data_IF_873083892407
#
_entry.id   IF_873083892407
#
_cell.length_a   1.000
_cell.length_b   1.000
_cell.length_c   1.000
_cell.angle_alpha   90.00
_cell.angle_beta   90.00
_cell.angle_gamma   90.00
#
_symmetry.space_group_name_H-M   'P 1'
#
loop_
_entity.id
_entity.type
_entity.pdbx_description
1 polymer ?
#
# COMPACT_ATOMS: atom_id res chain seq x y z
N UNK A 1 -9.27 27.86 -0.43
CA UNK A 1 -7.96 28.31 -1.05
C UNK A 1 -7.07 29.09 -0.65
N UNK A 2 -7.31 30.63 -1.58
CA UNK A 2 -6.37 31.28 -1.88
C UNK A 2 -6.90 32.59 -0.61
N UNK A 3 -7.71 33.06 0.01
CA UNK A 3 -8.80 33.98 1.01
C UNK A 3 -8.30 33.29 2.19
N UNK A 4 -8.71 31.61 2.16
CA UNK A 4 -8.80 30.59 3.66
C UNK A 4 -8.47 29.51 3.34
N UNK A 5 -7.18 28.81 3.60
CA UNK A 5 -6.76 27.51 3.78
C UNK A 5 -7.57 26.87 4.63
N UNK A 6 -7.71 26.82 5.56
CA UNK A 6 -8.80 26.02 7.07
C UNK A 6 -10.00 25.88 6.52
N UNK A 7 -10.29 26.13 5.13
CA UNK A 7 -12.05 25.36 5.13
C UNK A 7 -11.84 24.73 4.03
N UNK A 8 -10.77 24.54 3.47
CA UNK A 8 -10.34 23.34 2.27
C UNK A 8 -10.62 21.84 2.77
N UNK A 9 -9.95 20.98 3.60
CA UNK A 9 -9.47 19.96 3.79
C UNK A 9 -10.59 19.22 3.96
N UNK A 10 -11.95 19.81 4.47
CA UNK A 10 -13.33 19.29 4.72
C UNK A 10 -14.21 18.83 3.73
N UNK A 11 -13.66 19.89 2.27
CA UNK A 11 -14.37 19.35 0.74
C UNK A 11 -12.93 18.30 -0.13
N UNK A 12 -12.01 17.81 0.58
CA UNK A 12 -10.66 17.14 -0.27
C UNK A 12 -11.43 15.92 -0.29
N UNK A 13 -12.04 14.94 0.36
CA UNK A 13 -12.66 13.89 0.20
C UNK A 13 -13.63 14.04 -1.34
N UNK A 14 -14.75 15.00 -0.76
CA UNK A 14 -15.41 14.85 -2.09
C UNK A 14 -15.00 15.42 -3.37
N UNK A 15 -13.98 16.21 -3.31
CA UNK A 15 -13.00 16.23 -4.48
C UNK A 15 -12.37 15.15 -4.86
N UNK A 16 -11.82 14.63 -4.31
CA UNK A 16 -11.17 13.17 -5.16
C UNK A 16 -12.06 11.84 -4.96
N UNK A 17 -13.36 11.86 -4.32
CA UNK A 17 -14.15 10.81 -4.88
C UNK A 17 -14.64 10.92 -6.22
N UNK A 18 -14.51 12.15 -6.67
CA UNK A 18 -14.74 12.15 -8.54
C UNK A 18 -13.05 11.29 -9.14
N UNK A 19 -12.68 11.24 -8.47
CA UNK A 19 -11.13 10.27 -9.36
C UNK A 19 -11.47 9.02 -9.68
N UNK A 20 -12.85 8.69 -9.10
CA UNK A 20 -13.56 7.38 -9.74
C UNK A 20 -14.67 7.53 -10.40
N UNK A 21 -15.29 8.58 -10.73
CA UNK A 21 -16.28 9.14 -11.81
C UNK A 21 -16.34 8.72 -13.20
N UNK A 22 -17.63 8.17 -13.22
CA UNK A 22 -17.89 7.15 -14.89
C UNK A 22 -16.94 8.51 -16.10
N UNK A 23 -17.41 9.24 -15.72
CA UNK A 23 -17.26 11.06 -16.66
C UNK A 23 -15.49 11.62 -16.56
N UNK A 24 -14.45 10.70 -17.78
CA UNK A 24 -13.52 11.16 -18.03
C UNK A 24 -13.12 12.91 -17.50
N UNK A 25 -14.34 13.54 -18.20
CA UNK A 25 -14.30 14.98 -17.77
C UNK A 25 -14.09 15.31 -16.27
N UNK A 26 -14.55 14.84 -15.55
CA UNK A 26 -15.20 14.59 -14.18
C UNK A 26 -13.79 14.19 -13.34
N UNK A 27 -12.93 13.11 -13.94
CA UNK A 27 -12.09 12.63 -13.29
C UNK A 27 -11.00 13.80 -13.77
N UNK A 28 -10.87 13.98 -14.81
CA UNK A 28 -9.72 14.95 -15.16
C UNK A 28 -9.69 16.39 -14.53
N UNK A 29 -10.69 16.99 -14.19
CA UNK A 29 -11.24 18.24 -13.77
C UNK A 29 -10.63 18.41 -12.14
N UNK A 30 -11.27 17.08 -11.38
CA UNK A 30 -10.96 16.64 -10.40
C UNK A 30 -9.44 16.30 -9.92
N UNK A 31 -8.71 15.82 -10.77
CA UNK A 31 -7.13 15.36 -10.95
C UNK A 31 -6.33 17.10 -11.06
N UNK A 32 -7.26 18.14 -11.99
CA UNK A 32 -6.55 18.76 -12.21
C UNK A 32 -6.80 19.92 -10.93
N UNK A 33 -7.78 20.25 -10.52
CA UNK A 33 -7.87 20.71 -9.62
C UNK A 33 -7.41 20.24 -8.01
N UNK A 34 -7.31 19.18 -7.67
CA UNK A 34 -6.31 18.73 -6.62
C UNK A 34 -5.02 18.45 -6.99
N UNK A 35 -4.23 18.48 -8.04
CA UNK A 35 -3.21 19.12 -8.59
C UNK A 35 -2.46 20.57 -8.12
N UNK A 36 -3.38 21.32 -8.39
CA UNK A 36 -3.19 22.42 -8.21
C UNK A 36 -3.31 23.23 -7.08
N UNK A 37 -3.96 22.56 -5.96
CA UNK A 37 -4.00 22.40 -4.54
C UNK A 37 -2.88 21.71 -4.13
N UNK A 38 -2.40 20.99 -4.31
CA UNK A 38 -1.31 20.06 -4.23
C UNK A 38 0.01 21.02 -4.21
N UNK A 39 0.19 21.37 -5.81
CA UNK A 39 1.03 22.38 -6.29
C UNK A 39 1.68 23.44 -5.88
N UNK A 40 0.33 24.16 -5.15
CA UNK A 40 0.37 25.37 -4.44
C UNK A 40 0.53 25.25 -2.70
N UNK A 41 0.75 23.96 -2.40
CA UNK A 41 0.66 23.43 -0.95
C UNK A 41 -0.79 23.96 0.01
N UNK A 42 -1.71 24.36 -0.41
CA UNK A 42 -3.18 24.51 -0.11
C UNK A 42 -3.29 23.24 1.31
N UNK A 43 -3.17 21.83 0.09
CA UNK A 43 -3.74 20.76 0.77
C UNK A 43 -2.06 19.51 1.12
N UNK A 44 -2.31 18.84 2.12
CA UNK A 44 -1.10 18.05 2.41
C UNK A 44 -1.24 16.80 1.79
N UNK A 45 -0.53 16.19 0.76
CA UNK A 45 -0.44 14.70 0.19
C UNK A 45 -0.17 13.52 1.24
N UNK A 46 -1.12 13.45 1.66
CA UNK A 46 -1.08 11.94 2.79
C UNK A 46 -2.32 11.30 2.97
N UNK A 47 -2.20 10.09 3.78
CA UNK A 47 -3.73 9.31 3.74
C UNK A 47 -4.37 8.74 2.61
N UNK A 48 -5.47 8.83 3.20
CA UNK A 48 -6.69 8.65 2.13
C UNK A 48 -6.48 9.14 0.86
N UNK A 49 -5.90 10.28 0.66
CA UNK A 49 -5.71 11.58 -0.64
C UNK A 49 -4.78 10.73 -1.38
N UNK A 50 -3.41 10.64 -0.37
CA UNK A 50 -2.29 9.84 -1.56
C UNK A 50 -2.92 8.43 -2.27
N UNK A 51 -4.07 7.69 -1.82
CA UNK A 51 -4.69 6.42 -1.88
C UNK A 51 -5.10 6.62 -2.96
N UNK A 52 -5.78 7.91 -3.32
CA UNK A 52 -6.68 8.15 -4.35
C UNK A 52 -6.18 8.42 -5.48
N UNK A 53 -5.23 9.13 -5.02
CA UNK A 53 -4.16 9.67 -6.42
C UNK A 53 -3.28 8.51 -7.42
N UNK A 54 -3.26 7.25 -6.53
CA UNK A 54 -2.41 6.09 -6.64
C UNK A 54 -3.19 5.06 -7.64
N UNK A 55 -4.44 5.49 -6.89
CA UNK A 55 -5.90 4.71 -7.62
C UNK A 55 -5.40 5.31 -9.31
N UNK A 56 -5.10 6.86 -9.33
CA UNK A 56 -5.43 7.32 -10.80
C UNK A 56 -4.73 7.32 -11.74
N UNK A 57 -3.17 6.48 -11.28
CA UNK A 57 -2.07 5.86 -12.05
C UNK A 57 -2.41 4.87 -13.03
N UNK A 58 -3.85 4.16 -12.59
CA UNK A 58 -4.31 3.46 -13.47
C UNK A 58 -5.43 3.81 -14.25
N UNK A 59 -5.65 5.30 -14.35
CA UNK A 59 -6.81 5.41 -14.99
C UNK A 59 -7.05 5.08 -16.37
N UNK A 60 -8.57 4.42 -16.77
CA UNK A 60 -8.65 4.28 -17.94
C UNK A 60 -8.37 4.93 -19.06
N UNK A 61 -8.43 6.51 -19.14
CA UNK A 61 -8.28 7.68 -19.74
C UNK A 61 -6.47 7.66 -19.59
N UNK A 62 -6.07 7.58 -20.85
CA UNK A 62 -4.31 7.87 -20.99
C UNK A 62 -4.07 8.75 -20.42
N UNK A 63 -5.23 10.53 -21.10
CA UNK A 63 -5.08 12.16 -20.54
C UNK A 63 -5.13 12.00 -19.42
N UNK A 64 -6.11 11.09 -18.64
CA UNK A 64 -6.00 11.37 -17.09
C UNK A 64 -5.05 10.84 -16.34
N UNK A 65 -4.37 9.19 -16.92
CA UNK A 65 -3.13 8.71 -16.34
C UNK A 65 -1.83 9.60 -16.71
N UNK A 66 -1.71 10.12 -17.49
CA UNK A 66 -0.15 10.67 -17.73
C UNK A 66 -0.07 11.88 -16.92
N UNK A 67 -1.62 12.45 -16.90
CA UNK A 67 -1.35 13.95 -15.77
C UNK A 67 -1.46 13.19 -14.46
N UNK A 68 -1.93 12.40 -13.97
CA UNK A 68 -1.27 12.14 -12.49
C UNK A 68 -0.01 11.46 -12.88
N UNK A 69 0.86 10.56 -13.39
CA UNK A 69 1.94 10.45 -13.80
C UNK A 69 3.06 11.68 -13.39
N UNK A 70 2.92 13.02 -14.74
CA UNK A 70 3.07 14.14 -14.18
C UNK A 70 3.34 14.37 -12.91
N UNK A 71 2.20 14.34 -12.40
CA UNK A 71 2.05 14.88 -11.30
C UNK A 71 3.20 14.56 -9.90
N UNK A 72 3.10 13.45 -10.18
CA UNK A 72 3.99 12.33 -9.19
C UNK A 72 5.44 12.90 -9.39
N UNK A 73 5.93 11.96 -10.63
CA UNK A 73 7.13 12.47 -11.28
C UNK A 73 7.60 13.91 -10.97
N UNK A 74 6.78 15.11 -11.13
CA UNK A 74 7.09 16.75 -11.31
C UNK A 74 7.30 17.31 -10.19
N UNK A 75 6.10 16.85 -9.00
CA UNK A 75 5.49 17.69 -7.63
C UNK A 75 5.68 16.49 -6.21
N UNK A 76 5.31 15.56 -6.22
CA UNK A 76 4.70 14.98 -5.12
C UNK A 76 6.38 14.06 -5.05
N UNK A 77 7.24 13.04 -5.39
CA UNK A 77 8.38 12.17 -5.91
C UNK A 77 9.51 13.80 -5.27
N UNK A 78 9.51 14.51 -5.93
CA UNK A 78 10.36 15.90 -5.72
C UNK A 78 10.40 16.48 -4.33
N UNK A 79 9.37 16.83 -3.35
CA UNK A 79 8.60 16.93 -2.64
C UNK A 79 9.08 16.16 -1.11
N UNK A 80 8.94 14.98 -1.27
CA UNK A 80 8.95 13.89 -0.51
C UNK A 80 9.76 12.59 -1.56
N UNK A 81 10.72 12.07 -1.44
CA UNK A 81 11.22 11.33 -2.51
C UNK A 81 11.00 9.78 -1.84
N UNK A 82 10.49 10.05 -0.48
CA UNK A 82 10.39 8.53 0.21
C UNK A 82 8.92 7.70 0.63
N UNK A 83 8.42 8.87 -0.27
CA UNK A 83 6.95 9.08 -0.06
C UNK A 83 6.12 7.43 -0.82
N UNK A 84 7.05 6.95 -1.35
CA UNK A 84 6.89 4.97 -1.84
C UNK A 84 7.44 4.17 -0.96
N UNK A 85 8.33 4.35 -0.48
CA UNK A 85 9.20 3.72 0.47
C UNK A 85 8.21 3.65 1.45
N UNK A 86 8.01 4.49 1.98
CA UNK A 86 7.57 4.71 3.22
C UNK A 86 5.92 3.97 3.53
N UNK A 87 4.88 3.83 2.27
CA UNK A 87 3.54 3.47 2.37
C UNK A 87 3.77 2.19 0.73
N UNK A 88 4.60 1.40 0.61
CA UNK A 88 4.67 0.78 -0.16
C UNK A 88 3.31 -0.61 -0.37
N UNK A 89 3.87 -1.20 1.12
CA UNK A 89 3.24 -2.02 1.91
C UNK A 89 1.47 -2.27 2.01
N UNK A 90 1.79 -0.70 2.57
CA UNK A 90 0.17 -0.53 2.60
C UNK A 90 -0.33 0.04 1.78
N UNK A 91 -0.05 0.49 0.27
CA UNK A 91 -1.08 0.46 -1.23
C UNK A 91 -1.18 -1.34 -1.10
N UNK A 92 0.11 -1.80 -1.18
CA UNK A 92 -0.45 -3.37 -1.47
C UNK A 92 -1.76 -3.82 -0.97
N UNK A 93 -1.96 -3.53 0.70
CA UNK A 93 -3.04 -3.99 1.40
C UNK A 93 -4.47 -3.30 0.55
N UNK A 94 -4.01 -1.56 0.56
CA UNK A 94 -5.31 -0.39 -0.06
C UNK A 94 -5.62 -1.75 -1.23
N UNK A 95 -4.69 -1.30 -2.63
CA UNK A 95 -5.22 -1.72 -3.93
C UNK A 95 -5.72 -3.19 -3.80
N UNK A 96 -5.82 -3.85 -2.86
CA UNK A 96 -6.14 -5.11 -2.47
C UNK A 96 -7.77 -5.10 -1.82
N UNK A 97 -7.75 -3.66 -1.26
CA UNK A 97 -9.25 -4.14 -0.47
C UNK A 97 -8.76 -4.56 1.14
N UNK A 98 -8.17 -5.18 1.29
CA UNK A 98 -7.20 -5.42 2.63
C UNK A 98 -6.98 -4.81 3.60
N UNK A 99 -7.67 -4.97 4.81
CA UNK A 99 -7.12 -4.39 6.03
C UNK A 99 -7.45 -5.17 7.15
N UNK A 100 -6.63 -6.41 7.33
CA UNK A 100 -6.49 -7.73 8.11
C UNK A 100 -5.36 -7.58 8.48
N UNK A 101 -3.69 -6.86 7.77
CA UNK A 101 -2.93 -6.28 8.63
C UNK A 101 -2.17 -5.53 9.62
N UNK A 102 -1.84 -5.84 10.95
CA UNK A 102 -2.06 -4.94 11.72
C UNK A 102 -1.04 -3.90 11.78
N UNK A 103 -0.03 -4.31 11.08
CA UNK A 103 1.50 -2.97 11.07
C UNK A 103 1.18 -2.75 9.58
N UNK A 104 0.15 -2.74 8.58
CA UNK A 104 -0.01 -1.66 7.47
C UNK A 104 -1.97 -1.46 7.66
N UNK A 105 -2.11 -0.61 7.84
CA UNK A 105 -3.61 -0.48 7.93
C UNK A 105 -3.84 0.25 6.64
N UNK A 106 -5.21 -0.86 6.18
CA UNK A 106 -5.20 -0.94 4.83
C UNK A 106 -6.18 0.15 4.30
N UNK A 107 -7.53 -0.78 3.33
CA UNK A 107 -8.28 0.02 2.67
C UNK A 107 -9.15 1.13 3.73
N UNK A 108 -9.26 1.48 5.12
CA UNK A 108 -10.07 1.87 5.79
C UNK A 108 -10.62 3.39 5.21
N UNK A 109 -11.42 4.23 5.12
CA UNK A 109 -12.26 5.40 4.09
C UNK A 109 -11.49 5.94 2.88
N UNK A 110 -11.43 3.98 2.17
CA UNK A 110 -11.12 4.24 0.73
C UNK A 110 -10.84 2.80 0.10
N UNK A 111 -12.12 2.15 0.73
CA UNK A 111 -12.74 0.46 -0.03
C UNK A 111 -13.10 1.13 -1.47
N UNK A 112 -13.55 1.68 -1.89
CA UNK A 112 -13.84 2.15 -3.03
C UNK A 112 -13.08 2.99 -3.97
N UNK A 113 -11.99 2.69 -3.60
CA UNK A 113 -10.29 2.68 -4.21
C UNK A 113 -9.41 2.11 -4.20
N UNK A 114 -9.95 0.54 -4.07
CA UNK A 114 -8.92 -0.78 -4.37
C UNK A 114 -9.30 -1.16 -6.05
N UNK A 115 -8.59 -1.78 -6.13
CA UNK A 115 -8.41 -2.42 -7.62
C UNK A 115 -8.52 -3.71 -7.76
N UNK A 116 -9.37 -4.27 -6.68
CA UNK A 116 -9.22 -6.09 -6.23
C UNK A 116 -9.68 -6.91 -7.45
N UNK A 117 -10.72 -5.81 -8.05
CA UNK A 117 -11.30 -6.87 -9.87
C UNK A 117 -10.50 -6.55 -11.10
N UNK A 118 -9.26 -5.76 -10.63
CA UNK A 118 -8.34 -5.36 -11.63
C UNK A 118 -7.22 -5.56 -11.37
N UNK A 119 -6.49 -6.84 -10.83
CA UNK A 119 -4.97 -7.13 -11.09
C UNK A 119 -4.21 -6.29 -12.09
N UNK A 120 -4.50 -6.72 -13.31
CA UNK A 120 -3.34 -5.60 -14.11
C UNK A 120 -2.99 -3.87 -13.85
N UNK A 121 -4.28 -3.26 -13.57
CA UNK A 121 -4.01 -1.81 -12.66
C UNK A 121 -3.19 -2.00 -11.32
N UNK A 122 -3.76 -2.85 -10.53
CA UNK A 122 -2.49 -2.95 -9.23
C UNK A 122 -1.13 -3.27 -9.82
N UNK A 123 -1.12 -3.44 -10.55
CA UNK A 123 0.49 -4.36 -11.24
C UNK A 123 1.04 -2.93 -11.93
N UNK A 124 0.45 -2.22 -12.49
CA UNK A 124 0.91 -0.84 -12.97
C UNK A 124 1.07 0.21 -12.07
N UNK A 125 0.43 0.35 -11.34
CA UNK A 125 0.78 1.01 -9.98
C UNK A 125 2.03 0.76 -9.19
N UNK A 126 2.16 -0.42 -9.18
CA UNK A 126 3.22 -1.43 -8.43
C UNK A 126 4.91 -0.75 -9.18
N UNK A 127 4.30 -1.34 -10.30
CA UNK A 127 5.24 -0.56 -11.05
C UNK A 127 6.00 0.47 -11.43
N UNK A 128 5.37 1.48 -11.41
CA UNK A 128 5.30 3.19 -11.14
C UNK A 128 6.12 3.30 -10.36
N UNK A 129 5.97 2.75 -8.84
CA UNK A 129 6.05 3.29 -7.74
C UNK A 129 7.56 2.92 -7.77
N UNK A 130 8.22 1.27 -7.86
CA UNK A 130 8.89 0.61 -8.20
C UNK A 130 9.87 1.30 -9.25
N UNK A 131 9.82 1.67 -10.55
CA UNK A 131 10.61 2.50 -11.38
C UNK A 131 11.18 4.18 -10.69
N UNK A 132 10.65 4.39 -9.96
CA UNK A 132 10.41 6.04 -9.17
C UNK A 132 11.76 5.64 -7.95
N UNK A 133 11.67 4.61 -7.77
CA UNK A 133 12.80 4.37 -6.87
C UNK A 133 14.12 4.35 -6.70
N UNK A 134 15.08 4.33 -5.97
CA UNK A 134 16.46 4.27 -6.41
C UNK A 134 16.43 2.86 -5.51
N UNK A 135 17.91 2.44 -5.47
CA UNK A 135 17.83 0.45 -5.26
C UNK A 135 17.92 0.37 -3.84
N UNK A 136 18.51 1.62 -3.08
CA UNK A 136 18.54 1.57 -1.73
C UNK A 136 17.12 1.65 -1.16
N UNK A 137 16.10 2.23 -1.80
CA UNK A 137 14.67 2.14 -1.74
C UNK A 137 13.74 1.06 -1.63
N UNK A 138 14.22 0.31 -2.99
CA UNK A 138 13.72 -1.02 -3.72
C UNK A 138 14.18 -2.20 -2.41
N UNK A 139 15.74 -1.80 -1.72
CA UNK A 139 15.80 -2.84 -0.95
C UNK A 139 15.16 -2.94 0.36
N UNK A 140 14.72 -1.25 1.21
CA UNK A 140 14.37 -1.11 2.20
C UNK A 140 12.51 -1.58 1.69
N UNK A 141 11.78 -1.60 0.79
CA UNK A 141 10.98 -2.07 -0.02
C UNK A 141 11.09 -3.58 0.35
N UNK A 142 12.15 -4.57 -0.11
CA UNK A 142 12.33 -6.19 0.03
C UNK A 142 11.86 -6.42 1.50
N UNK A 143 12.87 -5.68 2.48
CA UNK A 143 12.55 -5.74 4.14
C UNK A 143 11.40 -5.76 4.61
N UNK A 144 10.83 -4.65 3.83
CA UNK A 144 9.00 -4.19 4.59
C UNK A 144 7.81 -5.68 4.08
N UNK A 145 8.82 -6.30 3.01
CA UNK A 145 7.67 -7.07 2.15
C UNK A 145 8.26 -8.67 2.88
N UNK A 146 9.05 -9.04 2.83
CA UNK A 146 9.28 -10.03 4.13
C UNK A 146 9.18 -10.13 5.28
N UNK A 147 10.08 -9.39 6.05
CA UNK A 147 10.18 -8.89 7.40
C UNK A 147 8.79 -7.99 8.01
N UNK A 148 8.24 -7.61 7.22
CA UNK A 148 7.28 -6.73 7.70
C UNK A 148 5.82 -7.05 7.54
N UNK A 149 5.89 -8.09 6.24
CA UNK A 149 4.51 -8.55 5.89
C UNK A 149 3.94 -9.97 5.65
N UNK A 150 5.10 -10.79 4.98
CA UNK A 150 5.28 -12.44 5.24
C UNK A 150 5.51 -12.87 6.63
N UNK A 151 6.40 -12.26 6.81
CA UNK A 151 6.84 -12.53 8.56
C UNK A 151 5.85 -12.87 9.45
N UNK A 152 4.36 -11.79 9.17
CA UNK A 152 3.12 -11.66 10.28
C UNK A 152 2.39 -12.82 10.00
N UNK A 153 2.37 -13.59 9.10
CA UNK A 153 1.94 -15.17 8.90
C UNK A 153 2.73 -16.34 9.41
N UNK A 154 4.20 -16.12 9.33
CA UNK A 154 4.74 -17.22 9.69
C UNK A 154 5.53 -17.41 11.15
N UNK A 155 5.22 -16.28 12.05
CA UNK A 155 5.32 -15.80 13.63
C UNK A 155 4.66 -17.21 14.00
N UNK A 156 5.40 -18.01 14.67
CA UNK A 156 4.64 -19.03 15.51
C UNK A 156 4.70 -18.99 16.58
N UNK A 157 5.20 -17.67 17.38
CA UNK A 157 5.46 -17.55 18.95
C UNK A 157 4.68 -16.33 19.24
N UNK A 158 4.45 -15.63 18.70
CA UNK A 158 3.71 -13.76 18.91
C UNK A 158 2.53 -14.43 18.77
N UNK A 159 2.22 -13.70 19.83
CA UNK A 159 0.32 -13.73 20.26
C UNK A 159 -0.74 -12.98 19.39
N UNK A 160 0.09 -13.03 17.89
CA UNK A 160 -0.75 -12.05 16.74
C UNK A 160 -0.62 -12.59 15.69
N UNK A 161 -0.09 -14.07 15.09
CA UNK A 161 0.15 -14.51 14.16
C UNK A 161 -1.00 -14.48 13.17
N UNK A 162 -1.30 -14.19 11.81
CA UNK A 162 -1.92 -14.09 10.53
C UNK A 162 -1.82 -15.32 10.19
N UNK A 163 -3.65 -15.57 10.18
CA UNK A 163 -3.63 -16.85 9.57
C UNK A 163 -3.79 -17.07 8.23
N UNK A 164 -3.53 -17.99 8.05
CA UNK A 164 -3.10 -17.85 5.75
C UNK A 164 -4.29 -18.15 5.27
N UNK A 165 -4.83 -17.16 4.29
CA UNK A 165 -5.84 -16.82 3.66
C UNK A 165 -6.36 -18.39 2.91
N UNK A 166 -7.64 -18.76 2.81
CA UNK A 166 -7.92 -20.02 2.42
C UNK A 166 -8.27 -19.94 0.35
N UNK A 167 -8.09 -18.94 -0.12
CA UNK A 167 -8.45 -18.84 -1.46
C UNK A 167 -7.54 -17.44 -1.97
N UNK A 168 -7.18 -17.80 -3.79
CA UNK A 168 -6.68 -16.44 -4.04
C UNK A 168 -7.99 -15.65 -4.25
N UNK A 169 -8.91 -15.40 -4.15
CA UNK A 169 -10.14 -14.64 -4.10
C UNK A 169 -10.31 -13.66 -3.47
N UNK A 170 -10.31 -14.06 -1.67
CA UNK A 170 -10.07 -13.11 -1.16
C UNK A 170 -8.97 -11.85 -0.71
N UNK A 171 -9.62 -10.81 -0.11
CA UNK A 171 -8.21 -9.84 -0.31
C UNK A 171 -6.97 -9.87 0.39
N UNK A 172 -6.67 -10.82 1.19
CA UNK A 172 -5.76 -11.06 1.87
C UNK A 172 -4.82 -12.23 0.92
N UNK A 173 -5.47 -13.28 0.11
CA UNK A 173 -5.05 -14.31 -0.86
C UNK A 173 -4.32 -13.39 -1.77
N UNK A 174 -5.02 -11.94 -2.02
CA UNK A 174 -4.89 -11.29 -3.61
C UNK A 174 -3.49 -10.35 -2.88
N UNK A 175 -3.58 -9.56 -1.96
CA UNK A 175 -2.52 -8.99 -1.15
C UNK A 175 -0.98 -10.03 -1.15
N UNK A 176 -1.22 -11.22 -0.46
CA UNK A 176 0.14 -12.30 -0.54
C UNK A 176 0.56 -12.75 -1.93
N UNK A 177 -0.94 -12.45 -2.66
CA UNK A 177 -0.43 -13.52 -4.24
C UNK A 177 0.56 -12.14 -5.04
N UNK A 178 -0.08 -11.23 -4.46
CA UNK A 178 0.97 -10.24 -5.16
C UNK A 178 2.52 -9.67 -4.32
N UNK A 179 2.53 -9.83 -2.66
CA UNK A 179 3.99 -9.97 -2.35
C UNK A 179 4.90 -10.40 -2.78
N UNK A 180 4.15 -11.84 -3.14
CA UNK A 180 4.94 -12.74 -3.72
C UNK A 180 5.86 -12.63 -5.10
N UNK A 181 4.39 -12.11 -5.99
CA UNK A 181 4.61 -11.39 -7.53
C UNK A 181 5.66 -10.29 -7.41
N UNK A 182 5.53 -9.33 -6.91
CA UNK A 182 6.24 -7.86 -6.78
C UNK A 182 7.82 -8.63 -6.33
N UNK A 183 7.95 -9.54 -5.10
CA UNK A 183 9.62 -10.07 -4.84
C UNK A 183 10.26 -10.63 -6.05
N UNK A 184 9.19 -11.29 -6.94
CA UNK A 184 9.75 -11.83 -8.38
C UNK A 184 9.82 -10.90 -9.63
N UNK A 185 9.39 -9.49 -9.02
CA UNK A 185 9.35 -9.24 -10.33
C UNK A 185 10.44 -8.16 -10.85
N UNK A 186 10.78 -7.51 -12.08
CA UNK A 186 11.57 -7.23 -12.98
C UNK A 186 12.44 -6.17 -11.96
N UNK A 187 11.72 -4.94 -11.67
CA UNK A 187 12.20 -3.88 -10.95
C UNK A 187 12.75 -4.40 -10.06
N UNK A 188 12.12 -5.39 -8.79
CA UNK A 188 13.09 -5.62 -7.49
C UNK A 188 14.03 -6.93 -7.62
N UNK A 189 14.31 -7.38 -8.72
CA UNK A 189 15.46 -8.73 -9.12
C UNK A 189 17.05 -8.21 -8.51
N UNK A 190 17.18 -6.72 -8.33
CA UNK A 190 18.42 -6.44 -7.77
C UNK A 190 18.33 -6.42 -6.52
N UNK A 191 17.63 -7.00 -6.10
CA UNK A 191 17.19 -7.26 -4.29
C UNK A 191 18.36 -9.04 -4.10
N UNK A 192 18.38 -9.22 -5.33
CA UNK A 192 18.73 -10.67 -4.93
C UNK A 192 19.80 -11.28 -5.81
N UNK A 193 20.43 -10.05 -6.70
CA UNK A 193 21.50 -10.83 -7.88
C UNK A 193 22.49 -9.37 -7.30
N UNK A 194 23.87 -10.22 -6.89
CA UNK A 194 25.34 -9.17 -7.08
C UNK A 194 25.53 -8.41 -8.22
N UNK A 195 24.89 -9.25 -9.40
CA UNK A 195 25.24 -9.20 -10.70
C UNK A 195 24.57 -8.08 -11.41
N UNK A 196 23.14 -7.80 -10.80
CA UNK A 196 22.35 -6.47 -11.09
C UNK A 196 22.68 -5.54 -10.46
N UNK A 197 22.65 -5.60 -9.05
CA UNK A 197 23.42 -4.58 -8.76
C UNK A 197 24.47 -3.83 -8.78
N UNK A 198 25.80 -4.32 -8.79
CA UNK A 198 26.54 -4.00 -9.20
C UNK A 198 26.67 -3.43 -10.97
N UNK A 199 25.98 -3.55 -11.98
CA UNK A 199 25.45 -2.87 -13.24
C UNK A 199 25.02 -1.56 -13.38
N UNK A 200 24.09 -1.12 -12.46
CA UNK A 200 23.85 -0.01 -12.09
C UNK A 200 24.42 0.75 -11.27
N UNK A 201 25.70 0.95 -11.25
CA UNK A 201 26.00 1.71 -10.42
C UNK A 201 27.49 2.13 -10.74
N UNK A 202 28.10 2.04 -11.70
CA UNK A 202 29.59 2.95 -11.52
C UNK A 202 29.72 4.04 -11.61
N UNK A 203 28.89 5.04 -11.63
CA UNK A 203 29.03 6.87 -11.62
C UNK A 203 28.16 7.17 -9.79
N UNK A 204 28.35 6.35 -8.73
CA UNK A 204 27.35 7.16 -7.64
C UNK A 204 27.74 6.37 -6.17
N UNK A 205 27.29 7.53 -5.52
CA UNK A 205 27.97 6.93 -4.00
C UNK A 205 27.06 6.54 -3.28
N UNK A 206 26.01 5.59 -3.97
CA UNK A 206 24.75 5.23 -3.07
C UNK A 206 25.52 3.48 -2.40
N UNK A 207 26.01 3.31 -3.04
CA UNK A 207 26.69 2.06 -2.65
C UNK A 207 26.55 1.54 -1.08
N UNK A 208 27.57 3.07 -0.26
CA UNK A 208 26.89 3.41 1.05
C UNK A 208 25.98 3.13 1.68
N UNK A 209 24.98 3.80 1.32
CA UNK A 209 23.66 4.14 1.65
C UNK A 209 22.67 2.59 1.41
N UNK A 210 22.97 2.00 0.45
CA UNK A 210 22.50 0.56 -0.06
C UNK A 210 23.25 0.05 1.47
N UNK A 211 24.70 -0.25 1.45
CA UNK A 211 24.99 -1.10 2.45
C UNK A 211 24.30 -0.95 4.19
N UNK A 212 24.15 0.34 4.40
CA UNK A 212 23.53 1.16 5.53
C UNK A 212 21.78 0.72 5.40
N UNK A 213 21.36 0.73 4.49
CA UNK A 213 20.13 0.06 4.20
C UNK A 213 19.55 -1.30 4.19
N UNK A 214 20.93 -1.70 4.06
CA UNK A 214 20.99 -3.57 4.24
C UNK A 214 21.45 -3.65 5.14
N UNK A 215 22.11 -3.20 6.11
CA UNK A 215 22.02 -3.24 8.09
C UNK A 215 21.40 -2.99 8.41
N UNK A 216 21.18 -1.87 7.94
CA UNK A 216 19.38 -1.44 8.95
C UNK A 216 18.49 -2.50 9.05
N UNK A 217 18.17 -3.49 7.76
CA UNK A 217 17.00 -4.65 8.10
C UNK A 217 17.67 -5.99 8.35
N UNK A 218 19.56 -5.80 9.15
CA UNK A 218 19.88 -7.21 9.71
C UNK A 218 19.80 -6.84 11.27
N UNK A 219 19.82 -5.98 11.34
CA UNK A 219 20.18 -5.03 13.14
C UNK A 219 21.52 -4.74 13.42
N UNK A 220 21.84 -3.33 13.55
CA UNK A 220 22.94 -3.07 14.18
C UNK A 220 24.59 -2.97 13.58
N UNK A 221 24.52 -3.14 12.19
CA UNK A 221 25.73 -3.63 12.27
C UNK A 221 26.61 -2.10 11.17
N UNK A 222 27.62 -1.35 12.23
CA UNK A 222 28.35 -0.75 10.72
C UNK A 222 28.60 -1.25 9.64
N UNK A 223 28.68 -0.41 8.77
CA UNK A 223 29.44 -0.83 7.64
C UNK A 223 30.95 -0.14 7.78
N UNK A 224 31.71 -1.39 7.88
CA UNK A 224 33.16 -0.37 7.53
C UNK A 224 33.69 0.28 6.60
N UNK A 225 34.09 1.31 5.97
CA UNK A 225 34.17 1.88 4.50
C UNK A 225 35.95 0.79 4.42
N UNK A 226 35.71 0.50 3.04
CA UNK A 226 36.47 -1.07 2.65
C UNK A 226 37.37 0.29 1.24
N UNK A 227 38.34 0.70 1.13
CA UNK A 227 38.78 1.69 -0.02
C UNK A 227 38.61 0.42 -1.10
N UNK A 228 38.59 1.07 -2.25
CA UNK A 228 38.63 0.00 -4.00
C UNK A 228 37.31 -0.17 -4.48
N UNK A 229 36.34 -0.13 -5.45
CA UNK A 229 35.10 -0.09 -6.21
C UNK A 229 35.16 -2.00 -6.21
N UNK A 230 36.02 -2.88 -6.30
CA UNK A 230 36.24 -4.29 -6.30
C UNK A 230 36.01 -4.81 -4.59
N UNK A 231 36.75 -3.74 -3.77
CA UNK A 231 36.64 -4.34 -2.68
C UNK A 231 34.95 -4.18 -2.13
N UNK A 232 34.86 -3.26 -2.17
CA UNK A 232 33.32 -2.44 -2.04
C UNK A 232 32.47 -3.36 -2.77
N UNK A 233 32.07 -3.90 -3.96
CA UNK A 233 31.84 -5.35 -4.91
C UNK A 233 31.61 -6.53 -4.30
N UNK A 234 32.73 -7.01 -3.47
CA UNK A 234 33.08 -7.64 -2.43
C UNK A 234 32.29 -7.70 -1.20
N UNK A 235 32.16 -6.87 -0.73
CA UNK A 235 31.96 -6.82 0.44
C UNK A 235 30.01 -6.42 0.58
N UNK A 236 29.53 -5.80 -0.70
CA UNK A 236 27.97 -5.74 -0.81
C UNK A 236 27.29 -6.87 -1.19
N UNK A 237 28.21 -7.63 -1.74
CA UNK A 237 27.93 -9.42 -2.56
C UNK A 237 27.71 -10.07 -0.75
N UNK A 238 29.30 -9.60 -0.14
CA UNK A 238 28.67 -10.91 1.27
C UNK A 238 27.50 -10.26 2.34
N UNK A 239 27.71 -9.26 1.87
CA UNK A 239 26.37 -8.25 3.11
C UNK A 239 24.97 -8.84 2.13
N UNK A 240 24.50 -8.81 1.13
CA UNK A 240 24.07 -9.78 0.42
C UNK A 240 23.38 -10.67 0.78
N UNK A 241 24.06 -11.68 0.35
CA UNK A 241 24.24 -13.10 0.96
C UNK A 241 23.89 -13.10 2.39
N UNK A 242 24.29 -12.13 3.11
CA UNK A 242 23.57 -12.59 4.73
C UNK A 242 22.53 -11.99 4.77
N UNK A 243 21.73 -11.24 4.24
CA UNK A 243 20.63 -10.71 4.35
C UNK A 243 19.35 -11.52 4.18
N UNK A 244 19.91 -12.23 2.86
CA UNK A 244 19.49 -12.88 2.08
C UNK A 244 19.07 -14.41 2.81
N UNK A 245 20.33 -14.92 3.99
CA UNK A 245 20.41 -16.10 4.59
C UNK A 245 19.66 -15.50 5.88
N UNK A 246 19.82 -14.72 6.69
CA UNK A 246 19.95 -14.42 7.93
C UNK A 246 18.27 -13.87 7.77
N UNK A 247 17.95 -13.00 7.14
CA UNK A 247 16.61 -12.35 6.92
C UNK A 247 15.19 -13.20 6.29
N UNK A 248 15.69 -13.33 5.05
CA UNK A 248 14.69 -13.78 3.94
C UNK A 248 14.38 -15.32 3.81
N UNK A 249 15.18 -15.51 3.84
CA UNK A 249 15.12 -17.39 3.91
C UNK A 249 14.88 -18.02 5.01
N UNK A 250 14.65 -17.76 6.36
CA UNK A 250 13.87 -18.16 7.35
C UNK A 250 12.76 -18.05 7.40
N UNK A 251 12.22 -16.81 6.65
CA UNK A 251 10.81 -16.60 7.06
C UNK A 251 10.09 -17.25 5.78
N UNK A 252 10.63 -17.32 4.49
CA UNK A 252 10.46 -18.47 3.41
C UNK A 252 10.00 -19.66 3.61
N UNK A 253 10.54 -20.23 4.51
CA UNK A 253 10.78 -21.51 5.09
C UNK A 253 10.04 -21.84 5.85
N UNK A 254 9.83 -21.23 6.89
CA UNK A 254 8.58 -21.07 7.84
C UNK A 254 7.47 -21.11 7.30
N UNK A 255 7.37 -20.20 6.44
CA UNK A 255 6.30 -19.92 5.40
C UNK A 255 5.79 -21.58 4.72
N UNK A 256 6.48 -22.05 3.81
CA UNK A 256 6.55 -23.24 3.24
C UNK A 256 5.75 -24.63 3.95
N UNK A 257 6.55 -24.68 4.74
CA UNK A 257 6.24 -25.66 6.29
C UNK A 257 5.04 -25.57 6.39
N UNK A 258 4.85 -24.35 6.70
CA UNK A 258 3.70 -24.20 7.47
C UNK A 258 2.17 -24.12 6.50
N UNK A 259 3.00 -23.55 5.03
CA UNK A 259 1.43 -23.37 3.42
C UNK A 259 1.77 -25.51 3.14
N UNK A 260 2.48 -26.28 3.54
CA UNK A 260 2.27 -27.42 3.66
C UNK A 260 1.49 -28.40 4.61
N UNK A 261 1.37 -27.82 5.83
CA UNK A 261 0.86 -28.50 6.83
C UNK A 261 -0.54 -27.61 6.53
N UNK A 262 -1.14 -26.43 5.95
CA UNK A 262 -2.68 -26.13 5.97
C UNK A 262 -3.11 -26.39 4.56
N UNK A 263 -2.18 -26.80 3.68
CA UNK A 263 -2.64 -27.15 2.09
C UNK A 263 -2.59 -26.15 1.64
N UNK A 264 -2.23 -25.15 1.78
CA UNK A 264 -2.45 -23.34 0.98
C UNK A 264 -1.98 -23.42 -0.18
N UNK A 265 -3.63 -23.00 -1.17
CA UNK A 265 -3.12 -23.07 -2.54
C UNK A 265 -1.85 -22.07 -2.81
N UNK A 266 -1.20 -20.96 -1.95
CA UNK A 266 -0.15 -20.46 -2.30
C UNK A 266 1.14 -20.74 -2.24
N UNK A 267 1.29 -22.19 -1.71
CA UNK A 267 2.39 -22.73 -1.90
C UNK A 267 3.20 -22.88 -3.26
N UNK A 268 2.91 -22.74 -4.45
CA UNK A 268 3.57 -22.97 -5.82
C UNK A 268 3.72 -21.87 -6.05
N UNK A 269 3.36 -20.68 -5.32
CA UNK A 269 4.09 -19.39 -5.69
C UNK A 269 5.07 -18.63 -4.55
N UNK A 270 4.67 -19.48 -3.70
CA UNK A 270 5.56 -19.58 -2.18
C UNK A 270 7.34 -20.56 -2.86
N UNK A 271 7.02 -21.78 -3.70
CA UNK A 271 8.20 -22.15 -4.19
C UNK A 271 8.70 -21.79 -5.31
N UNK A 272 8.07 -20.93 -6.00
CA UNK A 272 8.24 -19.87 -7.31
C UNK A 272 9.39 -18.66 -6.95
N UNK A 273 8.57 -18.13 -5.19
CA UNK A 273 9.36 -16.95 -4.93
C UNK A 273 10.65 -17.48 -4.52
N UNK A 274 10.80 -18.30 -3.70
CA UNK A 274 11.82 -18.87 -3.15
C UNK A 274 12.91 -19.69 -4.27
N UNK A 275 12.73 -20.31 -5.98
CA UNK A 275 13.31 -20.12 -6.97
C UNK A 275 13.81 -19.06 -7.53
N UNK A 276 13.19 -17.73 -7.51
CA UNK A 276 13.47 -16.48 -8.29
C UNK A 276 14.63 -16.13 -7.21
N UNK A 277 14.84 -15.96 -6.02
CA UNK A 277 15.22 -15.14 -4.72
C UNK A 277 17.02 -16.27 -4.83
N UNK A 278 16.48 -17.22 -5.04
CA UNK A 278 17.89 -18.19 -4.55
C UNK A 278 18.88 -18.76 -6.07
N UNK A 279 17.72 -18.32 -7.49
CA UNK A 279 18.74 -18.49 -8.47
C UNK A 279 20.40 -18.29 -8.31
N UNK A 280 20.30 -17.15 -8.19
CA UNK A 280 21.94 -16.79 -8.03
C UNK A 280 23.04 -17.30 -7.02
N UNK A 281 22.45 -17.80 -5.77
CA UNK A 281 22.79 -18.86 -4.91
C UNK A 281 22.84 -20.33 -5.30
N UNK A 282 22.51 -20.59 -5.95
CA UNK A 282 22.12 -21.78 -6.52
C UNK A 282 23.50 -22.71 -6.32
N UNK A 283 25.03 -22.58 -6.37
CA UNK A 283 25.93 -23.33 -6.03
C UNK A 283 26.47 -23.48 -4.51
N UNK A 284 26.07 -22.74 -3.89
CA UNK A 284 25.99 -22.18 -2.10
C UNK A 284 24.53 -22.78 -1.68
N UNK A 285 23.48 -23.66 -2.68
CA UNK A 285 22.11 -23.82 -2.09
C UNK A 285 22.20 -24.80 -0.59
N UNK A 286 23.27 -25.40 -0.49
CA UNK A 286 23.45 -26.26 0.89
C UNK A 286 23.70 -25.59 2.29
N UNK A 287 23.94 -24.48 2.44
CA UNK A 287 25.30 -23.32 3.15
C UNK A 287 23.51 -22.66 3.33
N UNK A 288 22.83 -22.62 2.25
CA UNK A 288 21.99 -21.21 2.70
C UNK A 288 20.32 -22.24 2.83
N UNK A 289 20.32 -22.96 2.89
CA UNK A 289 19.30 -23.53 3.18
C UNK A 289 19.53 -24.69 4.36
N UNK A 290 20.88 -24.99 4.92
CA UNK A 290 21.11 -25.25 5.74
C UNK A 290 20.79 -26.91 5.70
N UNK A 291 20.11 -27.42 6.49
CA UNK A 291 20.02 -29.20 6.93
C UNK A 291 19.04 -29.89 6.31
N UNK A 292 18.43 -28.70 5.41
CA UNK A 292 17.29 -29.56 4.47
C UNK A 292 17.63 -29.76 3.42
N UNK A 293 17.97 -31.25 3.14
CA UNK A 293 18.43 -31.53 1.76
C UNK A 293 18.03 -31.76 1.13
N UNK A 294 16.21 -31.74 1.67
CA UNK A 294 15.21 -32.48 0.29
C UNK A 294 15.05 -31.25 -0.26
N UNK A 295 14.87 -30.14 0.35
CA UNK A 295 14.43 -28.47 -0.20
C UNK A 295 15.66 -28.27 -0.96
N UNK A 296 16.72 -28.14 -0.91
CA UNK A 296 17.84 -28.33 -1.57
C UNK A 296 18.01 -28.68 -3.15
N UNK A 297 16.98 -29.97 -3.03
CA UNK A 297 16.77 -31.13 -3.93
C UNK A 297 15.87 -30.96 -5.25
N UNK A 298 14.88 -30.24 -3.83
CA UNK A 298 13.39 -29.71 -4.72
C UNK A 298 13.62 -28.58 -5.75
N UNK A 299 14.78 -27.12 -4.86
CA UNK A 299 14.58 -26.06 -5.46
C UNK A 299 16.13 -26.56 -6.59
N UNK A 300 16.42 -27.04 -6.49
CA UNK A 300 17.74 -27.33 -7.56
C UNK A 300 17.16 -27.99 -9.14
N UNK A 301 16.39 -28.78 -9.08
CA UNK A 301 15.33 -29.21 -9.79
C UNK A 301 14.54 -28.67 -10.27
N UNK A 302 13.39 -27.58 -9.82
CA UNK A 302 12.89 -26.30 -10.04
C UNK A 302 13.42 -25.50 -10.55
N UNK A 303 14.97 -25.12 -10.33
CA UNK A 303 15.76 -24.34 -11.11
C UNK A 303 16.03 -24.73 -12.45
N UNK A 304 16.29 -26.24 -12.81
CA UNK A 304 16.57 -26.60 -13.84
C UNK A 304 15.58 -26.97 -14.66
N UNK A 305 14.32 -27.08 -14.14
CA UNK A 305 13.26 -27.77 -15.25
C UNK A 305 12.67 -26.06 -15.61
N UNK A 306 12.65 -25.06 -14.76
CA UNK A 306 12.61 -23.64 -15.06
C UNK A 306 13.74 -23.01 -16.45
N UNK A 307 14.53 -23.57 -16.02
CA UNK A 307 15.70 -23.07 -17.13
C UNK A 307 15.31 -24.15 -18.73
N UNK A 308 15.03 -24.87 -18.65
CA UNK A 308 13.95 -25.47 -20.12
C UNK A 308 13.21 -25.21 -20.56
N UNK A 309 12.00 -24.58 -19.38
CA UNK A 309 10.78 -23.91 -20.06
C UNK A 309 11.10 -22.95 -20.35
N UNK A 310 11.90 -22.23 -19.94
CA UNK A 310 12.27 -20.79 -20.83
C UNK A 310 13.16 -20.68 -21.78
N UNK A 311 13.72 -21.04 -22.03
CA UNK A 311 14.54 -21.63 -23.63
C UNK A 311 13.12 -22.42 -24.45
N UNK A 312 12.45 -23.20 -23.93
CA UNK A 312 11.11 -23.02 -25.05
C UNK A 312 10.20 -21.74 -25.59
N UNK A 313 10.25 -20.93 -24.16
CA UNK A 313 9.29 -19.59 -24.26
C UNK A 313 10.34 -18.42 -25.12
N UNK A 314 11.87 -18.36 -25.35
CA UNK A 314 12.37 -17.42 -25.79
C UNK A 314 11.71 -17.33 -27.24
N UNK A 315 11.18 -18.26 -28.10
CA UNK A 315 11.31 -18.77 -29.55
C UNK A 315 10.06 -17.78 -30.13
N UNK A 316 8.75 -17.54 -29.27
CA UNK A 316 7.64 -17.04 -30.17
C UNK A 316 7.09 -15.77 -29.21
N UNK A 317 8.03 -15.08 -28.41
CA UNK A 317 7.37 -13.56 -28.14
C UNK A 317 8.07 -12.72 -28.91
N UNK A 318 8.02 -11.46 -29.37
CA UNK A 318 8.59 -10.71 -30.41
C UNK A 318 9.51 -9.45 -28.88
N UNK A 319 10.49 -9.40 -28.85
CA UNK A 319 11.19 -8.53 -27.84
C UNK A 319 11.11 -7.00 -28.34
N UNK A 320 10.30 -6.79 -27.01
CA UNK A 320 9.77 -4.95 -27.12
C UNK A 320 11.34 -4.71 -26.87
N UNK A 321 12.21 -3.71 -26.96
CA UNK A 321 13.51 -3.63 -26.60
C UNK A 321 13.89 -3.36 -25.09
N UNK A 322 14.68 -3.49 -24.89
CA UNK A 322 15.50 -3.67 -23.38
C UNK A 322 16.04 -2.16 -23.36
N UNK A 323 14.79 -1.28 -22.94
CA UNK A 323 15.06 0.06 -22.53
C UNK A 323 15.56 0.52 -21.03
N UNK A 324 16.62 0.56 -20.09
CA UNK A 324 17.21 0.74 -19.05
C UNK A 324 16.20 1.82 -18.32
N UNK A 325 16.03 1.23 -17.31
CA UNK A 325 14.93 2.06 -16.12
C UNK A 325 15.45 3.59 -16.46
N UNK A 326 16.25 4.28 -16.95
CA UNK A 326 16.61 5.71 -17.16
C UNK A 326 16.52 5.90 -18.65
N UNK A 327 16.14 4.92 -19.44
CA UNK A 327 15.33 5.36 -20.69
C UNK A 327 13.36 5.11 -20.50
N UNK A 328 13.32 4.28 -19.76
CA UNK A 328 11.54 4.46 -19.57
C UNK A 328 11.61 5.94 -18.83
N UNK A 329 12.15 6.23 -17.69
CA UNK A 329 12.23 7.30 -17.20
C UNK A 329 12.12 8.65 -17.96
N UNK A 330 13.19 8.62 -19.26
CA UNK A 330 12.68 9.54 -20.24
C UNK A 330 12.02 9.54 -20.95
N UNK A 331 11.75 8.13 -21.46
CA UNK A 331 10.41 8.06 -22.76
C UNK A 331 9.01 8.94 -22.09
N UNK A 332 8.98 8.36 -20.47
CA UNK A 332 7.42 9.21 -19.53
C UNK A 332 7.90 10.54 -19.49
N UNK A 333 8.90 11.16 -19.65
CA UNK A 333 9.34 12.58 -19.63
C UNK A 333 9.02 13.03 -20.75
N UNK A 334 9.72 12.58 -21.95
CA UNK A 334 9.95 13.33 -23.20
C UNK A 334 8.12 13.02 -23.73
N UNK A 335 7.44 11.93 -23.07
CA UNK A 335 6.17 11.67 -23.75
C UNK A 335 4.91 12.85 -22.68
N UNK A 336 5.31 13.44 -21.38
CA UNK A 336 4.88 14.15 -20.50
C UNK A 336 5.07 15.94 -21.17
N UNK A 337 6.15 16.05 -22.25
CA UNK A 337 6.33 17.36 -23.01
C UNK A 337 5.40 16.95 -24.09
N UNK A 338 5.33 16.51 -24.82
CA UNK A 338 5.01 16.26 -25.90
C UNK A 338 3.49 15.97 -25.92
N UNK A 339 3.06 15.90 -24.62
CA UNK A 339 1.61 15.90 -24.10
C UNK A 339 0.80 17.20 -24.08
N UNK A 340 1.94 18.32 -24.67
CA UNK A 340 1.64 19.90 -23.69
C UNK A 340 1.41 20.38 -22.78
N UNK A 341 2.14 19.49 -21.73
CA UNK A 341 2.55 19.39 -20.49
C UNK A 341 3.94 20.42 -20.13
N UNK A 342 4.71 20.69 -20.73
CA UNK A 342 6.30 21.08 -20.53
C UNK A 342 6.33 22.27 -21.39
N UNK A 343 6.33 23.40 -20.67
CA UNK A 343 7.42 24.38 -20.65
C UNK A 343 8.24 24.40 -20.49
N UNK A 344 9.57 25.00 -21.36
CA UNK A 344 11.15 25.01 -20.58
C UNK A 344 11.17 26.26 -19.77
N UNK A 345 12.07 26.27 -18.60
CA UNK A 345 11.86 27.50 -17.64
C UNK A 345 12.06 28.53 -17.78
N UNK A 346 11.33 29.25 -18.74
CA UNK A 346 11.09 30.62 -18.83
C UNK A 346 10.49 31.81 -17.17
N UNK A 347 10.77 32.60 -16.60
CA UNK A 347 9.77 33.20 -15.77
C UNK A 347 8.06 32.73 -15.43
N UNK A 348 8.53 32.11 -14.20
CA UNK A 348 7.51 32.56 -13.34
C UNK A 348 6.93 33.96 -12.62
N UNK A 349 6.87 34.78 -13.73
CA UNK A 349 6.68 36.82 -13.26
C UNK A 349 4.88 36.53 -13.79
N UNK A 350 4.50 37.33 -12.83
CA UNK A 350 3.21 37.89 -12.93
C UNK A 350 1.90 37.19 -13.53
N UNK A 351 1.51 36.36 -12.29
CA UNK A 351 -0.31 36.45 -12.21
C UNK A 351 -1.21 36.20 -13.14
N UNK A 352 -2.48 35.20 -13.63
CA UNK A 352 -3.56 35.73 -14.13
C UNK A 352 -4.22 34.78 -13.39
N UNK A 353 -5.30 35.27 -12.73
CA UNK A 353 -6.29 34.47 -11.49
C UNK A 353 -7.36 33.29 -12.27
N UNK A 354 -7.30 32.40 -11.64
CA UNK A 354 -8.50 31.54 -12.15
C UNK A 354 -9.79 31.69 -12.43
N UNK A 355 -10.03 33.27 -11.77
CA UNK A 355 -11.49 33.53 -11.97
C UNK A 355 -11.77 33.84 -13.41
N UNK A 356 -10.80 33.94 -14.08
CA UNK A 356 -11.10 33.80 -15.86
C UNK A 356 -12.14 32.82 -16.76
N UNK A 357 -12.11 31.59 -16.25
CA UNK A 357 -12.17 30.51 -17.31
C UNK A 357 -13.97 30.10 -16.42
N UNK A 358 -14.84 30.87 -15.74
CA UNK A 358 -15.99 30.70 -15.15
C UNK A 358 -17.09 32.03 -15.70
N UNK A 359 -16.20 32.91 -16.43
CA UNK A 359 -17.07 34.16 -16.95
C UNK A 359 -17.61 33.94 -18.15
N UNK A 360 -16.86 32.79 -18.91
CA UNK A 360 -17.45 32.84 -20.34
C UNK A 360 -19.24 32.12 -20.64
N UNK A 361 -20.00 30.80 -19.55
CA UNK A 361 -20.78 30.89 -20.17
C UNK A 361 -21.79 31.92 -19.43
N UNK A 362 -22.16 33.24 -19.12
CA UNK A 362 -22.99 34.12 -18.50
C UNK A 362 -23.00 35.80 -19.97
N UNK A 363 -22.65 35.33 -20.85
CA UNK A 363 -22.39 36.48 -21.72
C UNK A 363 -23.60 36.34 -23.10
N UNK A 364 -24.74 36.02 -22.50
CA UNK A 364 -25.55 35.74 -23.78
C UNK A 364 -27.21 36.69 -23.58
N UNK A 365 -27.31 37.63 -22.60
CA UNK A 365 -28.12 38.03 -22.53
C UNK A 365 -28.60 39.97 -22.65
N UNK A 366 -29.47 40.77 -23.20
CA UNK A 366 -29.46 42.04 -23.32
C UNK A 366 -29.80 42.75 -22.43
N UNK A 367 -29.25 43.66 -22.43
CA UNK A 367 -29.37 44.85 -21.33
C UNK A 367 -30.57 45.93 -21.32
N UNK A 368 -31.77 46.59 -20.13
CA UNK A 368 -32.45 46.94 -21.17
C UNK A 368 -32.62 48.67 -20.63
N UNK A 369 -33.02 49.34 -22.00
CA UNK A 369 -32.94 50.85 -22.02
C UNK A 369 -33.79 51.36 -20.90
N UNK A 370 -32.97 52.50 -21.14
CA UNK A 370 -33.35 53.63 -19.34
C UNK A 370 -34.58 54.29 -19.82
N UNK A 371 -35.69 54.52 -18.74
CA UNK A 371 -36.39 55.61 -18.72
C UNK A 371 -36.81 56.49 -16.94
N UNK A 372 -36.76 57.75 -17.52
CA UNK A 372 -37.41 58.63 -16.11
C UNK A 372 -38.41 59.84 -16.85
N UNK A 373 -38.94 60.17 -16.04
CA UNK A 373 -39.14 60.45 -14.29
C UNK A 373 -40.66 60.78 -14.40
N UNK A 374 -41.16 60.38 -13.08
CA UNK A 374 -42.90 60.98 -12.36
C UNK A 374 -42.95 60.61 -10.87
N UNK A 375 -44.19 61.85 -10.25
CA UNK A 375 -43.36 62.34 -9.15
C UNK A 375 -44.72 62.08 -8.05
N UNK A 376 -44.10 62.50 -7.19
CA UNK A 376 -45.05 62.62 -5.59
C UNK A 376 -44.88 61.45 -4.49
N UNK A 377 -45.57 61.77 -3.49
CA UNK A 377 -45.44 61.00 -2.33
C UNK A 377 -46.86 61.04 -1.06
N UNK A 378 -47.21 60.96 0.20
CA UNK A 378 -46.19 60.33 0.95
C UNK A 378 -46.67 58.96 2.05
N UNK A 379 -45.55 58.64 2.93
CA UNK A 379 -45.75 57.75 4.35
C UNK A 379 -47.23 57.27 4.72
N UNK A 380 -47.21 56.10 5.03
CA UNK A 380 -47.15 56.07 6.29
C UNK A 380 -46.42 54.33 6.60
N UNK A 381 -46.09 53.90 8.30
CA UNK A 381 -45.02 53.12 8.29
C UNK A 381 -45.63 51.85 9.28
N UNK A 382 -45.44 50.81 8.94
CA UNK A 382 -45.89 49.51 9.63
C UNK A 382 -45.14 48.70 10.30
N UNK A 383 -44.24 48.34 11.06
CA UNK A 383 -43.43 47.06 11.77
C UNK A 383 -44.09 45.28 11.31
N UNK A 384 -43.24 44.50 10.70
CA UNK A 384 -44.08 43.04 10.99
C UNK A 384 -42.87 42.05 11.36
N UNK A 385 -42.72 41.30 12.30
CA UNK A 385 -41.99 40.40 13.23
C UNK A 385 -41.35 39.69 11.66
N UNK A 386 -40.29 38.86 12.24
CA UNK A 386 -39.54 37.91 12.02
C UNK A 386 -39.87 36.83 12.90
N UNK A 387 -40.21 34.86 12.45
CA UNK A 387 -39.79 33.94 13.11
C UNK A 387 -38.32 33.22 12.94
N UNK A 388 -37.52 33.50 14.28
CA UNK A 388 -37.37 32.43 15.33
C UNK A 388 -36.75 31.04 14.42
N UNK A 389 -35.81 30.34 15.04
CA UNK A 389 -34.94 29.22 14.99
C UNK A 389 -35.93 28.12 15.58
N UNK A 390 -35.58 27.26 15.56
CA UNK A 390 -35.69 26.03 16.29
C UNK A 390 -34.50 25.10 16.65
N UNK A 391 -34.54 24.75 18.03
CA UNK A 391 -33.34 24.20 18.65
C UNK A 391 -33.93 22.68 19.21
N UNK A 392 -33.33 21.22 19.26
CA UNK A 392 -33.93 20.28 19.73
C UNK A 392 -32.88 20.25 21.06
N UNK A 393 -33.51 19.40 21.99
CA UNK A 393 -33.33 18.96 23.52
C UNK A 393 -33.52 17.56 23.94
N UNK A 394 -32.62 17.09 24.11
CA UNK A 394 -33.32 15.88 24.92
C UNK A 394 -33.71 15.57 26.54
N UNK A 395 -34.28 14.68 26.90
CA UNK A 395 -34.38 13.80 28.21
C UNK A 395 -34.70 12.94 27.89
N UNK A 396 -34.40 11.94 29.54
CA UNK A 396 -34.78 10.38 29.32
C UNK A 396 -35.59 10.29 30.60
N UNK A 397 -35.85 8.78 30.68
CA UNK A 397 -36.05 7.84 32.00
C UNK A 397 -37.73 7.85 32.16
N UNK A 398 -38.31 6.42 32.39
CA UNK A 398 -38.69 6.10 33.39
C UNK A 398 -39.63 6.45 34.54
N UNK A 399 -40.91 5.66 35.20
CA UNK A 399 -41.20 4.29 34.93
C UNK A 399 -42.44 3.30 34.90
N UNK A 400 -42.19 2.30 35.30
CA UNK A 400 -43.62 1.42 35.27
C UNK A 400 -44.24 0.90 36.83
N UNK A 401 -46.01 0.54 36.63
CA UNK A 401 -45.76 -1.08 36.77
C UNK A 401 -46.96 -1.37 36.69
N UNK A 402 -47.25 -3.05 36.72
CA UNK A 402 -48.24 -3.56 37.26
C UNK A 402 -49.54 -3.78 35.70
N UNK A 403 -50.23 -5.26 35.49
CA UNK A 403 -50.02 -6.35 36.06
C UNK A 403 -50.95 -7.19 35.41
N UNK A 404 -50.59 -8.69 35.15
CA UNK A 404 -51.48 -9.92 34.53
C UNK A 404 -53.02 -10.15 34.85
N UNK A 405 -53.25 -11.35 34.90
CA UNK A 405 -53.17 -12.83 33.69
C UNK A 405 -53.64 -13.70 33.51
N UNK A 406 -53.65 -14.82 32.59
CA UNK A 406 -54.39 -16.20 32.32
C UNK A 406 -52.91 -16.67 31.24
N UNK A 407 -52.40 -17.98 32.16
CA UNK A 407 -53.02 -19.21 32.10
C UNK A 407 -53.82 -20.03 30.93
N UNK A 408 -53.09 -21.45 29.94
CA UNK A 408 -52.24 -22.20 30.78
C UNK A 408 -51.70 -22.90 29.62
N UNK A 409 -51.08 -24.57 29.81
CA UNK A 409 -50.60 -25.55 30.37
C UNK A 409 -49.85 -26.04 30.05
N UNK A 410 -50.04 -27.41 31.01
CA UNK A 410 -48.61 -28.39 31.36
C UNK A 410 -48.90 -30.14 29.82
N UNK A 411 -47.46 -30.35 29.65
CA UNK A 411 -47.35 -31.84 30.29
C UNK A 411 -46.03 -31.97 30.73
N UNK A 412 -45.90 -33.68 30.88
CA UNK A 412 -44.51 -33.65 31.39
C UNK A 412 -43.94 -35.22 31.88
N UNK A 413 -42.97 -35.51 30.86
CA UNK A 413 -42.32 -36.79 31.87
C UNK A 413 -40.45 -36.89 31.20
N UNK A 414 -40.01 -37.04 32.36
CA UNK A 414 -39.84 -38.22 32.98
C UNK A 414 -39.28 -39.59 32.54
N UNK A 415 -38.60 -40.67 32.86
CA UNK A 415 -36.99 -41.03 33.93
C UNK A 415 -36.07 -41.84 33.41
N UNK A 416 -35.30 -42.44 33.78
CA UNK A 416 -34.41 -42.33 35.45
C UNK A 416 -32.97 -43.05 34.93
N UNK A 417 -32.42 -42.57 35.94
CA UNK A 417 -31.39 -43.24 36.45
C UNK A 417 -30.66 -44.38 36.67
N UNK A 418 -29.61 -44.84 36.36
CA UNK A 418 -28.72 -45.21 38.07
C UNK A 418 -27.53 -45.24 37.77
N UNK A 419 -25.80 -45.34 38.19
CA UNK A 419 -25.61 -45.29 39.12
C UNK A 419 -24.21 -46.58 40.08
N UNK A 420 -23.65 -46.12 40.77
CA UNK A 420 -22.06 -46.69 41.33
C UNK A 420 -21.37 -46.73 40.93
N UNK A 421 -19.67 -46.94 41.11
CA UNK A 421 -19.55 -46.77 42.67
C UNK A 421 -18.07 -46.73 42.63
N UNK A 422 -17.37 -45.85 44.19
CA UNK A 422 -16.63 -46.34 44.54
C UNK A 422 -15.16 -47.05 44.43
N UNK A 423 -14.18 -46.20 44.89
CA UNK A 423 -12.85 -45.57 45.88
C UNK A 423 -12.40 -44.50 45.10
N UNK A 424 -11.56 -43.80 46.15
CA UNK A 424 -11.44 -42.85 47.70
C UNK A 424 -10.03 -43.35 48.23
N UNK A 425 -9.18 -42.83 47.77
CA UNK A 425 -8.56 -42.25 49.36
C UNK A 425 -7.15 -41.28 48.51
N UNK A 426 -6.78 -39.97 49.68
CA UNK A 426 -7.10 -39.30 50.35
C UNK A 426 -5.17 -39.41 51.82
N UNK A 427 -4.73 -38.14 51.46
CA UNK A 427 -4.29 -37.81 52.38
C UNK A 427 -3.45 -36.31 52.07
N UNK A 428 -3.96 -35.26 52.43
CA UNK A 428 -2.72 -34.52 53.72
C UNK A 428 -1.71 -33.41 53.43
N UNK A 429 -2.18 -32.22 52.73
CA UNK A 429 -1.84 -30.97 53.95
C UNK A 429 -0.32 -31.13 54.35
N UNK A 430 0.45 -30.25 54.38
CA UNK A 430 0.85 -28.77 55.08
C UNK A 430 1.72 -27.92 54.41
N UNK A 431 1.60 -26.85 54.36
CA UNK A 431 1.81 -25.12 55.13
C UNK A 431 3.47 -24.92 55.10
N UNK A 432 4.34 -23.80 54.55
CA UNK A 432 3.39 -22.45 55.29
C UNK A 432 4.77 -21.36 54.98
N UNK A 433 4.17 -20.01 54.93
CA UNK A 433 5.05 -18.91 54.91
C UNK A 433 5.84 -18.00 53.96
N UNK A 434 6.37 -17.25 54.01
CA UNK A 434 6.53 -15.84 52.79
C UNK A 434 7.47 -14.93 54.10
N UNK A 435 8.76 -14.26 53.55
CA UNK A 435 9.54 -13.89 52.33
C UNK A 435 10.80 -13.77 52.76
N UNK A 436 11.58 -12.73 52.05
CA UNK A 436 12.88 -11.91 52.19
C UNK A 436 14.37 -12.77 52.35
N UNK A 437 15.05 -11.58 51.99
CA UNK A 437 16.30 -12.04 51.24
C UNK A 437 17.95 -11.50 52.28
N UNK A 438 19.02 -12.23 51.73
CA UNK A 438 20.63 -11.29 51.95
C UNK A 438 20.80 -11.32 53.15
N UNK A 439 22.01 -10.78 53.46
CA UNK A 439 23.30 -10.29 52.70
C UNK A 439 23.80 -11.47 51.34
#
# INVERSE_FOLDING_TARGET
>A
CVHYTSLVDRFVPSMADLLRDPNELLRKQATMVLASLLSENFIKFKGPLMYRFLYGLSDPAATVRSFVECLFIRIIHKRSPTIFTQNFVSVVCVLNGWSGHPSYPGAADNESFCLREHPPRRTAVYRFMLSLMTQAQKFSVCAQLVTGFLAAFADAEGQQRLKLPRTEAEAGGQALSDAFALLCCKEMRVCFSPKLASQEEDESPEAETIASSLSAAVSGGSAAAVGGAEAARGAFSGLLRRVVCESIVPVLIQLKDLMEAERSPFLGRLRHCLCEILREFRDDLPDVLGSDAKLVEEIAFDLAGGASARAGANGNLGEAPEGSAAAEKKALWDAAYEAGYGSKPHLFKKRHSIGSFMAASAASAPAPTPAAPESAAPHEARLVRSPRRISLRRPAASPSPAASPTASDLTATASDITASDITASDYTQTGSEVPSPSP
#
